data_IF_996251166432
#
_entry.id   IF_996251166432
#
_cell.length_a   1.000
_cell.length_b   1.000
_cell.length_c   1.000
_cell.angle_alpha   90.00
_cell.angle_beta   90.00
_cell.angle_gamma   90.00
#
_symmetry.space_group_name_H-M   'P 1'
#
loop_
_entity.id
_entity.type
_entity.pdbx_description
1 polymer ?
#
# COMPACT_ATOMS: atom_id res chain seq x y z
N UNK A 1 -15.51 -24.40 -22.08
CA UNK A 1 -16.19 -23.65 -23.04
C UNK A 1 -15.77 -21.92 -22.19
N UNK A 2 -14.40 -21.80 -21.72
CA UNK A 2 -13.93 -20.37 -20.63
C UNK A 2 -13.48 -19.47 -21.67
N UNK A 3 -13.83 -18.54 -23.33
CA UNK A 3 -12.78 -18.68 -23.76
C UNK A 3 -13.42 -17.27 -24.25
N UNK A 4 -14.37 -16.53 -23.79
CA UNK A 4 -15.01 -15.27 -24.15
C UNK A 4 -14.81 -14.25 -22.87
N UNK A 5 -13.86 -13.97 -22.42
CA UNK A 5 -13.60 -12.71 -21.28
C UNK A 5 -12.01 -11.72 -22.15
N UNK A 6 -11.33 -12.24 -22.57
CA UNK A 6 -10.32 -11.24 -23.22
C UNK A 6 -10.65 -11.48 -24.59
N UNK A 7 -11.10 -10.50 -25.59
CA UNK A 7 -10.69 -10.52 -26.68
C UNK A 7 -9.80 -9.42 -26.86
N UNK A 8 -9.55 -10.03 -28.29
CA UNK A 8 -7.97 -10.30 -28.77
C UNK A 8 -8.19 -8.40 -29.31
N UNK A 9 -8.63 -7.44 -28.80
CA UNK A 9 -8.33 -6.05 -29.50
C UNK A 9 -7.55 -5.38 -28.62
N UNK A 10 -6.51 -5.19 -28.81
CA UNK A 10 -6.01 -4.11 -27.97
C UNK A 10 -6.84 -2.50 -28.74
N UNK A 11 -7.76 -2.24 -27.52
CA UNK A 11 -8.49 -0.89 -27.89
C UNK A 11 -7.68 0.16 -26.69
N UNK A 12 -7.08 1.21 -27.40
CA UNK A 12 -6.36 2.06 -26.79
C UNK A 12 -7.39 2.75 -25.36
N UNK A 13 -7.46 2.44 -24.51
CA UNK A 13 -8.17 2.82 -23.12
C UNK A 13 -7.95 3.98 -23.14
N UNK A 14 -7.11 4.97 -23.74
CA UNK A 14 -7.19 6.49 -23.59
C UNK A 14 -8.24 7.29 -24.79
N UNK A 15 -9.52 7.01 -24.38
CA UNK A 15 -10.91 7.46 -24.74
C UNK A 15 -10.54 8.58 -23.53
N UNK A 16 -10.03 9.41 -23.75
CA UNK A 16 -10.08 10.58 -22.51
C UNK A 16 -11.37 10.98 -21.33
N UNK A 17 -11.31 10.52 -20.62
CA UNK A 17 -12.12 11.02 -19.18
C UNK A 17 -12.51 12.06 -19.64
N UNK A 18 -13.66 12.76 -20.31
CA UNK A 18 -14.41 13.86 -20.13
C UNK A 18 -13.77 14.76 -18.64
N UNK A 19 -13.88 15.64 -18.88
CA UNK A 19 -13.91 16.72 -17.31
C UNK A 19 -14.70 16.44 -16.42
N UNK A 20 -15.95 16.61 -17.16
CA UNK A 20 -17.40 16.78 -16.83
C UNK A 20 -17.81 15.39 -15.94
N UNK A 21 -16.87 14.32 -16.49
CA UNK A 21 -17.30 13.08 -16.01
C UNK A 21 -16.07 12.59 -14.25
N UNK A 22 -14.99 13.15 -14.37
CA UNK A 22 -14.43 13.00 -13.39
C UNK A 22 -15.27 13.79 -12.54
N UNK A 23 -15.28 15.18 -12.80
CA UNK A 23 -16.39 16.46 -11.89
C UNK A 23 -16.98 15.60 -11.52
N UNK A 24 -17.78 15.11 -12.00
CA UNK A 24 -19.25 14.24 -11.46
C UNK A 24 -18.40 13.49 -10.39
N UNK A 25 -17.67 12.61 -10.87
CA UNK A 25 -17.12 11.09 -10.34
C UNK A 25 -16.64 12.05 -8.72
N UNK A 26 -15.92 13.44 -8.77
CA UNK A 26 -15.54 13.64 -7.64
C UNK A 26 -16.76 13.82 -6.60
N UNK A 27 -17.68 14.83 -7.09
CA UNK A 27 -18.92 15.31 -6.78
C UNK A 27 -19.65 14.21 -5.93
N UNK A 28 -19.35 13.16 -6.21
CA UNK A 28 -19.92 11.94 -5.61
C UNK A 28 -18.98 11.20 -4.45
N UNK A 29 -17.80 11.43 -4.77
CA UNK A 29 -16.90 10.87 -3.46
C UNK A 29 -17.15 12.03 -2.47
N UNK A 30 -17.17 13.21 -2.56
CA UNK A 30 -17.74 14.42 -1.69
C UNK A 30 -18.92 14.30 -0.37
N UNK A 31 -19.73 13.98 -1.53
CA UNK A 31 -21.25 14.07 -0.69
C UNK A 31 -20.84 12.16 0.04
N UNK A 32 -20.40 11.74 -0.71
CA UNK A 32 -20.10 10.19 0.32
C UNK A 32 -19.43 10.29 1.38
N UNK A 33 -18.55 11.29 1.41
CA UNK A 33 -17.43 11.68 2.44
C UNK A 33 -18.25 12.18 3.55
N UNK A 34 -19.25 13.13 3.02
CA UNK A 34 -19.94 14.12 3.88
C UNK A 34 -20.89 13.43 4.68
N UNK A 35 -20.65 11.93 4.07
CA UNK A 35 -22.13 10.97 5.17
C UNK A 35 -21.29 9.91 5.65
N UNK A 36 -20.13 10.29 5.80
CA UNK A 36 -18.99 9.30 6.69
C UNK A 36 -20.13 9.57 8.18
N UNK A 37 -19.77 8.54 9.20
CA UNK A 37 -20.00 8.73 10.67
C UNK A 37 -19.19 9.94 10.96
N UNK A 38 -19.02 10.47 12.15
CA UNK A 38 -18.38 11.77 12.64
C UNK A 38 -17.62 11.36 13.45
N UNK A 39 -17.82 10.09 13.75
CA UNK A 39 -16.24 9.31 14.67
C UNK A 39 -15.29 9.02 13.44
N UNK A 40 -15.63 9.42 12.18
CA UNK A 40 -14.09 9.22 11.52
C UNK A 40 -14.28 10.53 11.05
N UNK A 41 -14.61 11.68 10.90
CA UNK A 41 -14.71 13.42 11.25
C UNK A 41 -13.79 13.31 12.24
N UNK A 42 -12.57 14.45 12.17
CA UNK A 42 -11.73 14.95 12.84
C UNK A 42 -12.02 15.11 13.86
N UNK A 43 -11.49 14.53 15.21
CA UNK A 43 -11.20 14.60 16.76
C UNK A 43 -11.65 16.23 16.60
N UNK A 44 -12.43 16.09 17.71
CA UNK A 44 -13.21 17.68 18.19
C UNK A 44 -12.71 19.26 17.24
N UNK A 45 -11.81 18.89 16.22
CA UNK A 45 -11.85 20.11 15.35
C UNK A 45 -11.61 19.75 13.72
N UNK A 46 -13.33 20.85 13.56
CA UNK A 46 -13.50 20.95 12.40
C UNK A 46 -14.38 20.10 11.50
N UNK A 47 -15.66 20.01 10.99
CA UNK A 47 -16.92 19.67 10.52
C UNK A 47 -16.96 20.53 9.90
N UNK A 48 -15.39 21.02 8.51
CA UNK A 48 -16.11 21.33 6.98
C UNK A 48 -14.87 21.43 6.53
N UNK A 49 -14.40 20.23 5.53
CA UNK A 49 -13.85 19.53 4.82
C UNK A 49 -13.22 20.40 3.73
N UNK A 50 -13.89 21.73 3.14
CA UNK A 50 -13.72 22.67 2.08
C UNK A 50 -13.16 23.81 2.94
N UNK A 51 -12.93 24.58 3.92
CA UNK A 51 -12.27 25.32 5.08
C UNK A 51 -10.82 25.33 5.02
N UNK A 52 -10.55 23.87 5.03
CA UNK A 52 -8.76 23.04 5.05
C UNK A 52 -8.20 24.07 4.51
N UNK A 53 -8.56 24.16 3.13
CA UNK A 53 -7.56 24.59 2.43
C UNK A 53 -7.35 26.53 1.98
N UNK A 54 -7.77 27.29 3.09
CA UNK A 54 -8.23 28.51 3.24
C UNK A 54 -7.92 28.97 4.31
N UNK A 55 -7.22 27.97 5.34
CA UNK A 55 -6.95 28.75 6.50
C UNK A 55 -5.70 29.57 6.73
N UNK A 56 -5.01 30.43 7.49
CA UNK A 56 -3.63 30.62 7.65
C UNK A 56 -3.26 29.28 8.45
N UNK A 57 -3.74 28.57 8.74
CA UNK A 57 -2.99 27.42 9.24
C UNK A 57 -3.14 26.15 8.54
N UNK A 58 -3.42 26.46 7.70
CA UNK A 58 -3.36 25.03 6.57
C UNK A 58 -1.94 25.19 5.51
N UNK A 59 -0.89 24.91 6.32
CA UNK A 59 0.61 24.32 5.81
C UNK A 59 0.45 23.30 4.99
N UNK A 60 1.24 22.75 3.95
CA UNK A 60 0.85 21.17 3.41
C UNK A 60 1.63 20.53 4.07
N UNK A 61 2.12 20.30 5.59
CA UNK A 61 2.06 19.46 6.48
C UNK A 61 1.75 19.14 7.55
N UNK A 62 0.84 20.13 7.98
CA UNK A 62 -0.56 20.36 8.77
C UNK A 62 -1.61 19.09 8.07
N UNK A 63 -1.57 19.84 6.34
CA UNK A 63 -2.75 19.21 5.50
C UNK A 63 -2.50 18.15 5.26
N UNK A 64 -1.11 17.49 5.14
CA UNK A 64 -0.70 15.88 4.83
C UNK A 64 -1.07 15.30 6.25
N UNK A 65 -0.22 15.87 7.29
CA UNK A 65 -0.93 14.97 8.80
C UNK A 65 -2.41 14.73 9.10
N UNK A 66 -3.38 15.68 8.83
CA UNK A 66 -4.33 15.94 9.04
C UNK A 66 -5.19 14.72 7.93
N UNK A 67 -4.50 14.36 6.74
CA UNK A 67 -5.05 13.46 5.54
C UNK A 67 -4.48 12.03 5.88
N UNK A 68 -3.07 11.66 6.52
CA UNK A 68 -3.13 10.82 6.72
C UNK A 68 -3.93 10.19 8.17
N UNK A 69 -3.90 10.84 8.96
CA UNK A 69 -4.87 11.01 10.20
C UNK A 69 -6.06 10.16 9.73
N UNK A 70 -7.22 11.11 9.05
CA UNK A 70 -8.30 10.23 8.06
C UNK A 70 -8.14 9.09 7.37
N UNK A 71 -7.15 9.14 6.67
CA UNK A 71 -6.83 7.46 5.83
C UNK A 71 -6.88 6.64 7.22
N UNK A 72 -5.66 6.77 8.65
CA UNK A 72 -5.43 5.95 9.16
C UNK A 72 -7.15 5.32 9.83
N UNK A 73 -8.09 6.40 10.38
CA UNK A 73 -9.50 6.10 10.54
C UNK A 73 -9.97 5.36 9.80
N UNK A 74 -10.20 5.50 8.21
CA UNK A 74 -11.00 4.96 7.17
C UNK A 74 -10.13 3.34 7.09
N UNK A 75 -9.37 3.60 6.99
CA UNK A 75 -8.81 1.77 7.09
C UNK A 75 -9.32 1.41 8.11
N UNK A 76 -8.63 1.64 9.00
CA UNK A 76 -9.21 0.99 10.46
C UNK A 76 -10.61 0.60 10.25
N UNK A 77 -11.37 1.90 10.26
CA UNK A 77 -12.81 1.79 10.45
C UNK A 77 -13.69 0.78 9.13
N UNK A 78 -13.20 0.39 7.75
CA UNK A 78 -13.27 -0.12 6.72
C UNK A 78 -12.67 -1.56 6.97
N UNK A 79 -12.02 -2.18 7.99
CA UNK A 79 -11.32 -3.51 7.88
C UNK A 79 -12.04 -3.73 9.13
N UNK A 80 -12.45 -2.85 10.29
CA UNK A 80 -12.99 -3.45 11.65
C UNK A 80 -14.97 -3.86 11.38
N UNK A 81 -15.33 -3.05 10.41
CA UNK A 81 -17.23 -3.18 10.30
C UNK A 81 -17.24 -3.58 9.25
N UNK A 82 -16.44 -3.99 7.81
CA UNK A 82 -17.35 -4.45 6.40
C UNK A 82 -16.04 -5.75 6.33
N UNK A 83 -17.03 -6.97 5.89
CA UNK A 83 -16.00 -8.14 5.50
C UNK A 83 -15.62 -8.25 4.05
N UNK A 84 -15.79 -6.87 3.50
CA UNK A 84 -15.59 -6.68 2.08
C UNK A 84 -14.41 -6.41 2.12
N UNK A 85 -13.87 -5.77 3.14
CA UNK A 85 -12.01 -5.80 3.26
C UNK A 85 -11.08 -6.88 3.00
N UNK A 86 -12.11 -8.24 3.10
CA UNK A 86 -10.94 -9.41 2.87
C UNK A 86 -10.84 -10.13 1.61
N UNK A 87 -12.14 -9.30 0.75
CA UNK A 87 -12.03 -9.71 -0.89
C UNK A 87 -12.28 -9.13 -1.47
N UNK A 88 -12.50 -7.77 -1.03
CA UNK A 88 -12.58 -6.47 -2.00
C UNK A 88 -11.49 -5.47 -2.35
N UNK A 89 -11.10 -5.64 -3.34
CA UNK A 89 -9.67 -4.77 -3.63
C UNK A 89 -9.66 -3.66 -3.66
N UNK A 90 -11.11 -2.85 -3.93
CA UNK A 90 -11.14 -0.94 -4.22
C UNK A 90 -10.61 0.15 -3.39
N UNK A 91 -10.29 -0.76 -2.34
CA UNK A 91 -9.75 0.14 -1.00
C UNK A 91 -8.29 0.12 -0.96
N UNK A 92 -7.32 -0.72 -1.79
CA UNK A 92 -5.72 -1.07 -2.03
C UNK A 92 -5.19 0.04 -2.06
N UNK A 93 -5.79 1.60 -3.10
CA UNK A 93 -5.19 2.74 -2.48
C UNK A 93 -5.04 3.56 -1.47
N UNK A 94 -5.90 3.25 -0.56
CA UNK A 94 -5.56 3.44 0.74
C UNK A 94 -4.58 2.72 1.75
N UNK A 95 -4.58 1.84 1.64
CA UNK A 95 -3.44 1.02 2.09
C UNK A 95 -2.13 1.09 1.50
N UNK A 96 -2.25 1.62 0.38
CA UNK A 96 -0.68 1.98 -0.26
C UNK A 96 -0.14 2.96 0.30
N UNK A 97 -1.40 4.54 0.43
CA UNK A 97 -0.87 5.79 1.02
C UNK A 97 -0.37 5.19 2.16
N UNK A 98 -1.12 4.60 2.74
CA UNK A 98 -1.25 4.61 4.27
C UNK A 98 0.00 4.17 4.49
N UNK A 99 0.28 2.87 3.82
CA UNK A 99 1.97 2.11 4.35
C UNK A 99 3.08 3.40 3.59
N UNK A 100 2.62 3.84 2.71
CA UNK A 100 3.82 4.81 2.27
C UNK A 100 4.11 5.84 3.94
N UNK A 101 2.78 6.47 3.70
CA UNK A 101 3.18 7.35 4.86
C UNK A 101 3.90 6.99 6.61
N UNK A 102 3.13 5.67 6.48
CA UNK A 102 3.55 5.11 8.05
C UNK A 102 5.34 4.57 7.86
N UNK A 103 5.83 4.34 6.41
CA UNK A 103 7.20 4.19 6.66
C UNK A 103 7.67 5.33 6.31
N UNK A 104 7.65 6.61 5.96
CA UNK A 104 7.93 7.68 6.42
C UNK A 104 7.97 8.29 7.70
N UNK A 105 6.71 8.46 8.19
CA UNK A 105 6.76 8.38 10.08
C UNK A 105 8.05 7.39 10.51
N UNK A 106 8.04 6.55 10.40
CA UNK A 106 8.99 5.40 10.54
C UNK A 106 10.41 5.61 10.63
N UNK A 107 10.97 7.01 9.99
CA UNK A 107 11.97 7.82 10.17
C UNK A 107 12.08 8.72 10.96
N UNK A 108 11.07 9.37 11.27
CA UNK A 108 10.90 10.62 11.97
C UNK A 108 10.82 10.49 13.37
N UNK A 109 10.40 9.64 14.23
CA UNK A 109 9.70 9.39 15.40
C UNK A 109 10.74 8.92 16.60
N UNK A 110 11.05 10.18 17.65
CA UNK A 110 11.38 8.93 18.97
C UNK A 110 10.41 8.56 20.07
N UNK A 111 8.88 8.90 19.40
CA UNK A 111 8.19 8.29 20.39
C UNK A 111 7.21 7.01 20.47
N UNK A 112 6.41 6.01 21.01
CA UNK A 112 5.73 5.15 20.78
C UNK A 112 5.34 5.00 19.34
N UNK A 113 5.68 4.16 18.31
CA UNK A 113 5.32 4.36 17.09
C UNK A 113 4.14 3.93 16.78
N UNK A 114 3.29 4.73 16.37
CA UNK A 114 2.26 4.28 15.74
C UNK A 114 2.15 3.67 14.39
N UNK A 115 2.92 4.09 13.63
CA UNK A 115 3.26 3.56 12.54
C UNK A 115 3.40 2.13 12.30
N UNK A 116 4.13 1.69 13.08
CA UNK A 116 4.29 0.04 13.27
C UNK A 116 2.74 -0.41 13.33
N UNK A 117 2.13 0.19 14.43
CA UNK A 117 0.44 -0.70 13.93
C UNK A 117 0.00 -0.68 12.63
N UNK A 118 -0.14 0.38 12.43
CA UNK A 118 -0.67 0.57 11.04
C UNK A 118 -0.16 0.45 9.43
N UNK A 119 1.43 0.26 10.04
CA UNK A 119 1.94 -0.81 8.89
C UNK A 119 1.81 -1.84 8.59
N UNK A 120 1.45 -2.83 9.96
CA UNK A 120 1.18 -3.87 10.36
C UNK A 120 -0.03 -4.53 9.89
N UNK A 121 -0.86 -3.71 9.82
CA UNK A 121 -2.20 -3.81 9.54
C UNK A 121 -2.48 -3.33 7.83
N UNK A 122 -1.56 -2.82 7.52
CA UNK A 122 -1.63 -2.75 5.73
C UNK A 122 -1.25 -4.02 5.73
N UNK A 123 -0.28 -4.46 5.88
CA UNK A 123 0.60 -5.71 5.48
C UNK A 123 -0.61 -7.18 5.55
N UNK A 124 -1.12 -7.20 6.60
CA UNK A 124 -2.01 -8.19 6.75
C UNK A 124 -2.84 -7.62 5.88
N UNK A 125 -3.62 -6.94 5.31
CA UNK A 125 -4.81 -6.55 4.95
C UNK A 125 -4.14 -6.97 3.18
N UNK A 126 -3.27 -6.65 2.63
CA UNK A 126 -2.79 -7.85 1.46
C UNK A 126 -2.27 -8.49 1.79
N UNK A 127 -2.01 -9.44 2.89
CA UNK A 127 -2.02 -10.99 2.67
C UNK A 127 -2.87 -11.37 2.61
N UNK A 128 -4.28 -10.34 3.42
CA UNK A 128 -5.67 -11.17 3.12
C UNK A 128 -6.33 -10.97 1.53
N UNK A 129 -5.96 -9.92 1.30
CA UNK A 129 -6.32 -9.61 -0.68
C UNK A 129 -5.88 -10.54 -1.44
N UNK A 130 -4.87 -10.86 -1.04
CA UNK A 130 -3.87 -11.87 -1.89
C UNK A 130 -4.52 -13.29 -2.27
N UNK A 131 -5.40 -13.72 -1.25
CA UNK A 131 -6.17 -14.56 -1.79
C UNK A 131 -7.09 -14.76 -2.97
N UNK A 132 -7.46 -13.19 -3.16
CA UNK A 132 -7.83 -13.26 -4.73
C UNK A 132 -7.48 -12.46 -5.46
N UNK A 133 -6.55 -11.72 -4.93
CA UNK A 133 -6.01 -10.23 -5.76
C UNK A 133 -4.60 -10.67 -6.05
N UNK A 134 -3.73 -11.22 -6.70
CA UNK A 134 -2.32 -11.24 -7.15
C UNK A 134 -1.29 -9.96 -6.97
N UNK A 135 -1.99 -9.33 -7.57
CA UNK A 135 -1.34 -7.27 -7.11
C UNK A 135 -1.25 -7.50 -5.72
N UNK A 136 -1.56 -8.13 -4.94
CA UNK A 136 -1.36 -7.93 -3.59
C UNK A 136 0.06 -8.68 -3.00
N UNK A 137 0.40 -9.51 -3.98
CA UNK A 137 1.60 -10.01 -3.63
C UNK A 137 2.57 -8.98 -4.00
N UNK A 138 2.73 -8.27 -4.85
CA UNK A 138 3.24 -7.68 -5.63
C UNK A 138 3.81 -6.08 -4.65
N UNK A 139 2.33 -5.59 -4.33
CA UNK A 139 3.04 -4.26 -3.05
C UNK A 139 3.22 -4.88 -2.08
N UNK A 140 2.85 -6.14 -1.47
CA UNK A 140 3.25 -6.44 -0.25
C UNK A 140 5.33 -6.67 -0.34
N UNK A 141 5.61 -7.17 -1.04
CA UNK A 141 7.13 -7.69 -1.63
C UNK A 141 7.78 -6.55 -1.45
N UNK A 142 7.05 -5.27 -2.27
CA UNK A 142 7.91 -3.94 -2.74
C UNK A 142 7.87 -3.57 -1.30
N UNK A 143 6.74 -3.38 -0.40
CA UNK A 143 6.66 -2.35 1.05
C UNK A 143 7.85 -3.52 1.99
N UNK A 144 8.01 -4.34 1.68
CA UNK A 144 8.85 -5.06 2.62
C UNK A 144 10.51 -4.50 2.09
N UNK A 145 10.14 -4.74 0.89
CA UNK A 145 11.83 -3.90 0.69
C UNK A 145 11.86 -2.70 0.63
N UNK A 146 11.11 -1.60 0.68
CA UNK A 146 11.37 -0.22 1.65
C UNK A 146 11.38 -0.76 2.79
N UNK A 147 10.42 -1.45 3.74
CA UNK A 147 10.70 -1.30 5.48
C UNK A 147 12.11 -1.81 5.88
N UNK A 148 12.40 -3.00 4.74
CA UNK A 148 13.98 -3.30 4.83
C UNK A 148 15.56 -2.38 4.29
N UNK A 149 14.75 -1.39 2.99
CA UNK A 149 15.96 -0.62 3.16
C UNK A 149 16.20 0.96 4.20
N UNK A 150 14.81 1.45 4.74
CA UNK A 150 15.05 2.12 5.63
C UNK A 150 15.33 1.54 6.64
N UNK A 151 15.68 0.35 7.44
CA UNK A 151 15.71 -0.21 8.68
C UNK A 151 14.77 -0.07 9.31
N UNK A 152 13.80 -0.19 9.09
CA UNK A 152 12.38 0.14 10.11
C UNK A 152 11.29 -1.43 10.50
N UNK A 153 12.34 -2.66 9.73
CA UNK A 153 11.83 -4.05 9.53
C UNK A 153 13.32 -4.92 9.62
N UNK A 154 13.25 -6.11 10.21
CA UNK A 154 14.45 -6.48 10.34
C UNK A 154 13.98 -8.10 8.91
N UNK A 155 15.31 -8.47 8.76
CA UNK A 155 15.12 -9.43 7.83
C UNK A 155 13.88 -10.79 7.79
N UNK A 156 14.15 -11.48 9.31
CA UNK A 156 13.07 -12.32 9.96
C UNK A 156 11.99 -12.28 9.79
N UNK A 157 11.41 -11.11 10.07
CA UNK A 157 10.36 -10.41 9.81
C UNK A 157 9.58 -10.69 8.45
N UNK A 158 10.64 -9.63 7.73
CA UNK A 158 10.16 -9.75 6.32
C UNK A 158 10.28 -11.20 5.80
N UNK A 159 11.19 -12.06 6.17
CA UNK A 159 10.77 -13.45 5.43
C UNK A 159 9.98 -14.25 5.90
N UNK A 160 9.31 -14.12 7.61
CA UNK A 160 7.98 -14.42 7.87
C UNK A 160 6.95 -13.68 6.95
N UNK A 161 6.80 -12.86 7.20
CA UNK A 161 5.09 -12.03 6.22
C UNK A 161 5.80 -12.83 4.61
N UNK A 162 6.93 -12.83 3.92
CA UNK A 162 7.00 -13.59 2.60
C UNK A 162 6.26 -14.92 3.16
N UNK A 163 6.96 -15.91 3.70
CA UNK A 163 6.53 -17.43 3.98
C UNK A 163 5.14 -17.38 4.01
N UNK A 164 4.39 -16.56 4.26
CA UNK A 164 3.02 -16.69 5.11
C UNK A 164 1.86 -16.62 3.76
N UNK A 165 2.62 -15.58 2.51
CA UNK A 165 2.13 -14.73 1.33
C UNK A 165 2.17 -16.71 0.79
N UNK A 166 3.70 -17.54 0.28
CA UNK A 166 3.56 -18.47 0.13
C UNK A 166 2.61 -19.72 0.12
N UNK A 167 2.23 -19.63 1.47
CA UNK A 167 1.12 -20.44 2.12
C UNK A 167 -0.39 -20.42 1.61
N UNK A 168 -0.73 -18.96 1.64
CA UNK A 168 -1.65 -18.36 0.85
C UNK A 168 -1.86 -18.68 -0.70
N UNK A 169 -0.52 -18.64 -1.02
CA UNK A 169 -0.18 -19.28 -2.63
C UNK A 169 -0.72 -20.27 -2.93
N UNK A 170 -1.76 -21.53 -2.87
CA UNK A 170 -1.42 -22.90 -2.60
C UNK A 170 -3.16 -22.49 -3.23
N UNK A 171 -3.54 -22.05 -3.42
CA UNK A 171 -5.15 -21.26 -3.80
C UNK A 171 -4.91 -20.80 -5.22
N UNK A 172 -3.97 -20.26 -5.78
CA UNK A 172 -3.98 -19.34 -7.27
C UNK A 172 -3.50 -20.49 -7.77
N UNK A 173 -4.20 -20.62 -9.38
CA UNK A 173 -3.82 -21.58 -10.06
C UNK A 173 -2.94 -20.99 -11.40
N UNK A 174 -3.10 -19.22 -11.58
CA UNK A 174 -2.66 -18.97 -12.39
C UNK A 174 -1.25 -18.08 -12.11
N UNK A 175 -0.71 -17.86 -13.15
CA UNK A 175 0.92 -17.59 -13.54
C UNK A 175 1.17 -16.88 -12.52
N UNK A 176 2.18 -16.71 -11.52
CA UNK A 176 2.86 -16.01 -10.65
C UNK A 176 3.04 -14.68 -11.48
N UNK A 177 3.15 -14.19 -12.86
CA UNK A 177 3.70 -12.80 -13.39
C UNK A 177 2.84 -11.47 -12.59
N UNK A 178 3.50 -10.77 -11.80
CA UNK A 178 2.74 -9.65 -11.45
C UNK A 178 3.23 -8.26 -12.76
N UNK A 179 1.89 -7.46 -12.47
CA UNK A 179 1.95 -6.76 -13.79
C UNK A 179 3.23 -5.55 -13.45
N UNK A 180 3.79 -5.57 -14.80
CA UNK A 180 5.55 -4.42 -14.54
C UNK A 180 5.24 -3.37 -14.09
N UNK A 181 3.94 -2.83 -14.46
CA UNK A 181 3.77 -1.07 -14.53
C UNK A 181 3.35 -0.75 -13.05
N UNK A 182 3.59 -1.19 -12.03
CA UNK A 182 2.43 -0.74 -11.13
C UNK A 182 3.52 -0.03 -9.88
N UNK A 183 3.36 1.81 -9.82
CA UNK A 183 4.03 2.31 -9.12
C UNK A 183 3.60 2.07 -7.59
N UNK A 184 4.80 1.64 -6.49
CA UNK A 184 4.66 1.49 -5.12
C UNK A 184 4.96 2.28 -4.30
N UNK A 185 6.40 2.52 -4.24
CA UNK A 185 7.05 3.67 -3.59
C UNK A 185 6.59 5.32 -4.05
N UNK A 186 5.51 5.54 -3.39
CA UNK A 186 4.95 7.03 -4.09
C UNK A 186 6.03 8.81 -3.80
N UNK A 187 7.05 7.94 -2.94
CA UNK A 187 7.80 9.23 -2.97
C UNK A 187 9.16 9.44 -4.08
N UNK A 188 9.62 7.96 -4.35
CA UNK A 188 10.10 7.87 -5.17
C UNK A 188 9.99 7.93 -6.26
N UNK A 189 8.52 7.45 -7.04
CA UNK A 189 8.06 7.99 -8.33
C UNK A 189 8.12 9.37 -8.42
N UNK A 190 8.63 10.06 -7.67
CA UNK A 190 8.25 12.01 -8.20
C UNK A 190 10.39 12.21 -8.49
N UNK A 191 10.92 11.11 -8.04
CA UNK A 191 11.98 11.09 -8.92
C UNK A 191 12.70 10.35 -9.51
N UNK A 192 12.42 9.14 -9.91
CA UNK A 192 12.87 8.00 -10.27
C UNK A 192 11.57 7.08 -10.74
N UNK A 193 10.35 7.40 -11.33
CA UNK A 193 9.07 6.43 -11.93
C UNK A 193 9.41 4.97 -12.06
N UNK A 194 10.77 4.73 -12.58
CA UNK A 194 10.74 3.68 -12.98
C UNK A 194 11.11 2.36 -11.70
N UNK A 195 12.05 2.87 -10.83
CA UNK A 195 13.12 2.93 -9.87
C UNK A 195 11.63 2.48 -8.55
N UNK A 196 10.56 2.76 -8.86
CA UNK A 196 9.23 3.36 -8.05
C UNK A 196 8.56 1.95 -8.02
N UNK A 197 8.71 1.36 -9.40
CA UNK A 197 7.61 0.51 -9.93
C UNK A 197 8.36 -1.45 -8.47
N UNK A 198 7.15 -1.66 -9.07
CA UNK A 198 7.13 -3.20 -7.99
C UNK A 198 8.04 -4.37 -8.53
N UNK A 199 8.39 -4.17 -9.85
CA UNK A 199 9.59 -4.79 -10.58
C UNK A 199 10.60 -4.97 -9.62
N UNK A 200 11.17 -3.48 -10.23
CA UNK A 200 12.33 -3.00 -9.29
C UNK A 200 12.25 -3.01 -7.51
N UNK A 201 11.84 -2.91 -7.35
CA UNK A 201 11.47 -3.56 -5.98
C UNK A 201 11.58 -4.79 -5.37
N UNK A 202 10.94 -5.86 -6.00
CA UNK A 202 10.64 -6.80 -5.94
C UNK A 202 11.67 -7.52 -6.37
N UNK A 203 12.85 -7.02 -7.04
CA UNK A 203 14.07 -7.56 -7.40
C UNK A 203 14.77 -7.14 -6.40
N UNK A 204 14.82 -5.84 -6.01
CA UNK A 204 15.95 -5.38 -4.70
C UNK A 204 15.40 -5.96 -3.10
N UNK A 205 14.28 -6.81 -2.71
CA UNK A 205 14.20 -7.67 -2.00
C UNK A 205 14.34 -8.57 -2.32
N UNK A 206 15.01 -9.55 -3.05
CA UNK A 206 15.63 -10.99 -3.46
C UNK A 206 16.69 -10.98 -3.74
N UNK A 207 17.43 -9.47 -3.64
CA UNK A 207 18.64 -9.18 -3.39
C UNK A 207 19.42 -9.47 -2.38
N UNK A 208 18.89 -8.42 -1.41
CA UNK A 208 19.14 -8.56 0.64
C UNK A 208 18.75 -9.76 0.87
N UNK A 209 17.96 -10.57 0.19
CA UNK A 209 17.68 -12.28 1.20
C UNK A 209 18.69 -13.19 0.37
N UNK A 210 19.34 -12.76 -0.83
CA UNK A 210 20.29 -13.84 -1.24
C UNK A 210 21.76 -13.45 -0.98
N UNK A 211 22.10 -11.87 -0.23
CA UNK A 211 23.30 -11.62 0.07
C UNK A 211 23.66 -12.29 1.93
N UNK A 212 22.66 -12.59 2.40
CA UNK A 212 22.11 -12.95 3.99
C UNK A 212 22.16 -14.46 4.06
N UNK A 213 21.89 -15.03 2.66
CA UNK A 213 22.05 -16.58 2.74
C UNK A 213 23.45 -17.58 2.41
N UNK A 214 24.22 -16.56 1.77
CA UNK A 214 25.48 -16.53 1.16
C UNK A 214 26.48 -16.32 2.68
N UNK A 215 26.03 -15.39 3.26
CA UNK A 215 26.84 -14.37 4.33
C UNK A 215 26.90 -15.39 5.55
N UNK A 216 25.55 -16.29 6.04
CA UNK A 216 25.28 -17.47 7.46
C UNK A 216 26.21 -19.04 6.57
N UNK A 217 26.56 -18.91 5.24
CA UNK A 217 27.48 -19.93 4.54
C UNK A 217 28.96 -19.95 4.55
N UNK A 218 29.56 -18.73 5.01
CA UNK A 218 30.90 -18.49 5.20
C UNK A 218 31.37 -18.15 6.54
N UNK A 219 30.05 -18.65 7.39
CA UNK A 219 31.18 -18.27 9.11
C UNK A 219 31.04 -20.01 9.30
N UNK A 220 30.78 -20.68 8.72
CA UNK A 220 31.11 -22.34 9.16
C UNK A 220 32.02 -23.26 8.25
N UNK A 221 32.70 -21.93 7.55
CA UNK A 221 34.24 -22.70 6.61
C UNK A 221 35.54 -22.43 7.37
N UNK A 222 35.54 -22.20 9.03
CA UNK A 222 36.92 -22.13 9.31
C UNK A 222 37.20 -22.74 10.82
N UNK A 223 37.70 -24.05 10.23
CA UNK A 223 38.19 -24.97 11.10
C UNK A 223 39.46 -24.58 11.67
N UNK A 224 39.64 -25.07 12.92
CA UNK A 224 40.42 -26.22 13.27
C UNK A 224 39.30 -27.52 14.12
#
# INVERSE_FOLDING_TARGET
MIQVMYGVERTPYAKAITLAFAEETYKRLLTWADGLPLEMAQGDQCTHHAMILQSADATPDAVYAASVNQLKRIVLFYRQNYPESSYCFFWQSALLYLANAMLTEAKISGHVPEWRFYFRLCMTSYQTLYTGFRLAKGITLSLLSMALEKGVMDIPQARAIRKDLDLRSKHHEISDLVPVSWVVDLDLAMMDPSAAQTENLVQRFREVQLYETNGNNDTLAQEP
#
